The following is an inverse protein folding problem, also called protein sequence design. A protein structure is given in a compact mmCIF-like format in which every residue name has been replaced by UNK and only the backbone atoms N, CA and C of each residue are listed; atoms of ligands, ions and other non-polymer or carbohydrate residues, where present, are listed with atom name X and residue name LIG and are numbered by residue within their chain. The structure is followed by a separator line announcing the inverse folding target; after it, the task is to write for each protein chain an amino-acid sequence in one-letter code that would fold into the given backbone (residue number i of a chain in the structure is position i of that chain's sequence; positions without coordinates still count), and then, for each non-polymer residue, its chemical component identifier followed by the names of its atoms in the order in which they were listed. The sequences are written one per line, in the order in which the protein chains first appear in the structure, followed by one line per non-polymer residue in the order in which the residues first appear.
data_IF_642976366246
#
_entry.id   IF_642976366246
#
_cell.length_a   1.000
_cell.length_b   1.000
_cell.length_c   1.000
_cell.angle_alpha   90.00
_cell.angle_beta   90.00
_cell.angle_gamma   90.00
#
_symmetry.space_group_name_H-M   'P 1'
#
loop_
_entity.id
_entity.type
_entity.pdbx_description
1 polymer ?
#
# COMPACT_ATOMS: atom_id res chain seq x y z
N UNK A 1 9.65 -9.34 -6.22
CA UNK A 1 11.30 -9.74 -6.86
C UNK A 1 11.70 -10.75 -5.66
N UNK A 2 12.73 -10.03 -4.75
CA UNK A 2 13.69 -11.27 -3.93
C UNK A 2 12.20 -11.86 -2.83
N UNK A 3 11.20 -11.83 -2.83
CA UNK A 3 10.71 -12.70 -2.05
C UNK A 3 10.29 -14.04 -2.16
N UNK A 4 9.71 -14.17 -4.11
CA UNK A 4 9.99 -15.30 -4.46
C UNK A 4 10.84 -15.92 -4.85
N UNK A 5 12.45 -15.29 -4.80
CA UNK A 5 13.07 -16.25 -4.78
C UNK A 5 13.99 -17.26 -3.68
N UNK A 6 13.63 -16.52 -2.44
CA UNK A 6 13.88 -17.33 -1.34
C UNK A 6 12.67 -18.19 -0.19
N UNK A 7 13.09 -19.62 0.20
CA UNK A 7 12.07 -20.09 0.81
C UNK A 7 12.58 -20.04 2.85
N UNK A 8 13.81 -19.28 2.64
CA UNK A 8 14.40 -19.28 3.71
C UNK A 8 13.43 -17.88 5.54
N UNK A 9 12.69 -18.65 5.76
CA UNK A 9 11.94 -18.01 6.98
C UNK A 9 12.21 -16.66 7.34
N UNK A 10 13.68 -16.59 8.15
CA UNK A 10 13.62 -15.46 8.60
C UNK A 10 14.34 -14.57 7.78
N UNK A 11 14.62 -14.92 6.66
CA UNK A 11 15.28 -13.95 5.78
C UNK A 11 13.70 -13.70 4.73
N UNK A 12 12.79 -14.26 4.77
CA UNK A 12 11.80 -13.57 4.66
C UNK A 12 11.10 -12.94 5.34
N UNK A 13 10.82 -12.86 6.62
CA UNK A 13 10.65 -12.08 7.59
C UNK A 13 11.40 -10.62 7.63
N UNK A 14 12.67 -10.69 7.01
CA UNK A 14 13.44 -9.23 6.86
C UNK A 14 13.61 -8.69 5.70
N UNK A 15 13.09 -9.43 4.44
CA UNK A 15 12.59 -8.87 3.16
C UNK A 15 10.72 -8.08 3.46
N UNK A 16 10.08 -8.45 4.63
CA UNK A 16 8.91 -8.04 4.96
C UNK A 16 8.78 -7.07 5.15
N UNK A 17 9.77 -6.77 6.30
CA UNK A 17 10.59 -5.52 7.65
C UNK A 17 10.87 -4.64 6.53
N UNK A 18 11.61 -4.84 5.58
CA UNK A 18 12.01 -4.08 4.69
C UNK A 18 11.04 -3.43 3.51
N UNK A 19 10.35 -4.09 3.02
CA UNK A 19 9.11 -3.78 2.22
C UNK A 19 8.37 -2.42 3.04
N UNK A 20 7.60 -3.22 4.67
CA UNK A 20 6.59 -2.58 5.30
C UNK A 20 7.27 -1.02 5.46
N UNK A 21 8.79 -1.19 5.81
CA UNK A 21 9.43 0.28 5.87
C UNK A 21 9.36 1.20 4.50
N UNK A 22 9.75 0.79 3.83
CA UNK A 22 9.61 1.53 2.71
C UNK A 22 8.21 1.73 1.84
N UNK A 23 7.14 1.31 2.21
CA UNK A 23 5.82 1.48 1.61
C UNK A 23 5.72 2.49 2.97
N UNK A 24 6.00 2.71 4.36
CA UNK A 24 5.99 3.42 4.78
C UNK A 24 5.99 5.02 4.77
N UNK A 25 7.93 4.49 4.28
CA UNK A 25 8.36 6.09 4.26
C UNK A 25 7.67 6.55 2.49
N UNK A 26 7.62 5.74 1.76
CA UNK A 26 6.99 6.37 0.38
C UNK A 26 5.36 6.91 0.66
N UNK A 27 4.56 6.19 1.58
CA UNK A 27 3.19 6.57 1.83
C UNK A 27 3.13 8.20 3.06
N UNK A 28 4.14 8.41 3.47
CA UNK A 28 4.40 9.37 4.21
C UNK A 28 4.68 10.70 3.24
N UNK A 29 6.29 10.84 2.38
CA UNK A 29 6.67 11.43 1.80
C UNK A 29 5.54 11.58 0.65
N UNK A 30 4.89 10.68 0.29
CA UNK A 30 3.96 11.48 -1.14
C UNK A 30 3.20 11.96 -0.62
N UNK A 31 2.17 11.70 0.35
CA UNK A 31 1.34 12.60 0.87
C UNK A 31 1.46 13.57 1.20
N UNK A 32 2.76 13.99 1.77
CA UNK A 32 3.45 15.44 2.05
C UNK A 32 3.46 16.36 1.11
N UNK A 33 3.95 15.68 -0.24
CA UNK A 33 3.99 16.04 -1.29
C UNK A 33 2.62 16.71 -2.45
N UNK A 34 1.65 15.54 -2.11
CA UNK A 34 0.97 16.16 -2.42
C UNK A 34 0.06 17.09 -1.66
N UNK A 35 -0.14 17.12 -0.11
CA UNK A 35 -0.27 18.11 0.81
C UNK A 35 0.21 19.21 0.22
N UNK A 36 1.44 19.89 0.02
CA UNK A 36 2.00 20.82 -0.83
C UNK A 36 1.70 21.14 -1.43
N UNK A 37 1.37 20.57 -2.68
CA UNK A 37 1.11 20.77 -4.43
C UNK A 37 -0.19 21.32 -3.92
N UNK A 38 -1.21 20.91 -3.14
CA UNK A 38 -2.40 21.20 -3.10
C UNK A 38 -2.91 22.79 -2.11
N UNK A 39 -1.45 23.02 -1.48
CA UNK A 39 -1.57 24.20 -0.40
C UNK A 39 -1.89 25.52 -0.51
N UNK A 40 -1.56 25.61 -1.90
CA UNK A 40 -2.19 26.77 -2.68
C UNK A 40 -3.33 26.70 -3.41
N UNK A 41 -4.34 25.71 -3.41
CA UNK A 41 -5.08 25.94 -4.56
C UNK A 41 -6.34 25.68 -3.66
N UNK A 42 -7.54 25.62 -4.06
CA UNK A 42 -8.60 26.03 -3.01
C UNK A 42 -9.12 24.61 -2.64
N UNK A 43 -9.52 24.82 -1.80
CA UNK A 43 -10.35 23.39 -0.18
C UNK A 43 -10.68 21.95 -1.25
N UNK A 44 -11.76 22.14 -2.35
CA UNK A 44 -11.91 21.49 -3.23
C UNK A 44 -11.21 20.62 -3.94
N UNK A 45 -10.14 21.31 -4.80
CA UNK A 45 -9.10 20.93 -5.57
C UNK A 45 -8.12 20.03 -4.08
N UNK A 46 -7.67 20.75 -3.27
CA UNK A 46 -6.72 19.98 -1.97
C UNK A 46 -7.65 18.47 -1.82
N UNK A 47 -9.15 18.56 -1.05
CA UNK A 47 -9.44 17.26 -1.29
C UNK A 47 -9.74 16.12 -2.32
N UNK A 48 -9.62 16.54 -3.58
CA UNK A 48 -9.77 15.78 -4.77
C UNK A 48 -7.64 15.19 -5.38
N UNK A 49 -7.17 15.85 -5.03
CA UNK A 49 -5.68 16.03 -4.96
C UNK A 49 -5.29 14.23 -4.17
N UNK A 50 -5.80 14.57 -3.01
CA UNK A 50 -5.33 14.18 -1.59
C UNK A 50 -5.88 12.64 -1.78
N UNK A 51 -7.34 12.75 -2.50
CA UNK A 51 -8.44 11.52 -2.23
C UNK A 51 -7.89 10.71 -3.92
N UNK A 52 -7.40 10.99 -4.76
CA UNK A 52 -6.46 10.35 -6.15
C UNK A 52 -5.38 9.85 -5.34
N UNK A 53 -4.48 10.40 -4.65
CA UNK A 53 -3.78 9.75 -4.22
C UNK A 53 -3.61 8.39 -3.24
N UNK A 54 -3.99 8.72 -2.15
CA UNK A 54 -5.03 7.54 -1.40
C UNK A 54 -6.03 6.63 -1.88
N UNK A 55 -6.69 7.09 -3.06
CA UNK A 55 -7.41 6.04 -4.30
C UNK A 55 -6.19 5.09 -4.37
N UNK A 56 -5.36 5.53 -4.91
CA UNK A 56 -3.75 4.53 -5.28
C UNK A 56 -3.75 3.21 -4.88
N UNK A 57 -3.66 3.28 -2.85
CA UNK A 57 -4.06 2.06 -2.58
C UNK A 57 -5.11 0.65 -2.79
N UNK A 58 -6.43 1.76 -3.08
CA UNK A 58 -7.89 0.32 -3.73
C UNK A 58 -7.04 0.22 -5.15
N UNK A 59 -6.96 1.11 -6.27
CA UNK A 59 -6.31 0.84 -7.38
C UNK A 59 -5.50 -0.79 -7.44
N UNK A 60 -4.67 -0.07 -6.25
CA UNK A 60 -3.12 -1.28 -6.60
C UNK A 60 -4.02 -2.67 -6.02
N UNK A 61 -5.22 -2.72 -4.89
CA UNK A 61 -5.74 -3.97 -4.45
C UNK A 61 -6.29 -4.53 -5.79
N UNK A 62 -6.98 -3.82 -6.66
CA UNK A 62 -7.92 -3.73 -7.62
C UNK A 62 -7.10 -4.73 -8.95
N UNK A 63 -5.84 -4.11 -9.18
CA UNK A 63 -5.05 -4.52 -10.04
C UNK A 63 -4.72 -5.69 -9.42
N UNK A 64 -4.18 -5.76 -8.09
CA UNK A 64 -3.76 -7.23 -7.85
C UNK A 64 -4.67 -8.55 -7.73
N UNK A 65 -6.16 -8.36 -7.19
CA UNK A 65 -7.34 -8.85 -7.00
C UNK A 65 -7.40 -9.89 -8.54
N UNK A 66 -7.67 -8.66 -9.91
CA UNK A 66 -7.65 -9.22 -10.89
C UNK A 66 -6.61 -10.13 -11.41
N UNK A 67 -5.20 -9.47 -11.14
CA UNK A 67 -4.09 -10.09 -12.25
C UNK A 67 -3.57 -11.49 -11.45
N UNK A 68 -3.70 -11.89 -9.94
CA UNK A 68 -2.97 -12.95 -9.67
C UNK A 68 -3.88 -14.05 -9.93
N UNK A 69 -5.32 -13.96 -9.63
CA UNK A 69 -5.95 -15.20 -10.16
C UNK A 69 -6.01 -16.05 -11.49
N UNK A 70 -5.43 -14.95 -12.33
CA UNK A 70 -5.16 -15.07 -13.91
C UNK A 70 -3.89 -16.32 -13.84
N UNK A 71 -2.93 -15.34 -13.47
CA UNK A 71 -1.81 -15.78 -13.10
C UNK A 71 -1.29 -17.18 -12.80
N UNK A 72 -2.47 -17.69 -11.05
CA UNK A 72 -2.28 -18.51 -9.95
C UNK A 72 -3.10 -20.28 -11.40
N UNK A 73 -3.98 -19.55 -12.08
CA UNK A 73 -4.69 -20.54 -13.02
C UNK A 73 -3.83 -21.33 -14.09
N UNK A 74 -2.55 -20.65 -14.25
CA UNK A 74 -2.05 -20.60 -15.34
C UNK A 74 -0.58 -21.30 -15.09
N UNK A 75 -0.24 -21.27 -13.60
CA UNK A 75 0.73 -21.67 -12.93
C UNK A 75 0.84 -23.07 -12.31
N UNK A 76 1.75 -23.83 -11.76
CA UNK A 76 1.83 -25.05 -11.12
C UNK A 76 1.83 -24.34 -9.54
N UNK A 77 0.89 -25.16 -8.94
CA UNK A 77 0.30 -24.96 -7.76
C UNK A 77 1.78 -24.63 -6.64
N UNK A 78 2.96 -25.51 -6.84
CA UNK A 78 4.22 -25.49 -6.34
C UNK A 78 4.69 -24.33 -6.38
N UNK A 79 4.84 -23.38 -7.30
CA UNK A 79 5.25 -22.21 -7.81
C UNK A 79 4.73 -20.73 -7.99
N UNK A 80 3.60 -21.02 -7.99
CA UNK A 80 2.90 -20.09 -8.60
C UNK A 80 2.59 -18.63 -7.61
N UNK A 81 3.10 -19.03 -6.48
CA UNK A 81 3.10 -17.99 -5.16
C UNK A 81 4.52 -16.82 -5.34
N UNK A 82 5.36 -17.70 -6.20
CA UNK A 82 6.60 -17.10 -6.56
C UNK A 82 6.27 -15.91 -7.62
N UNK A 83 5.72 -16.66 -8.75
CA UNK A 83 5.36 -16.11 -9.85
C UNK A 83 4.41 -14.75 -9.48
N UNK A 84 3.86 -14.39 -8.56
CA UNK A 84 2.92 -14.17 -8.01
C UNK A 84 3.61 -12.70 -7.43
N UNK A 85 4.67 -12.72 -6.64
CA UNK A 85 5.87 -12.03 -5.98
C UNK A 85 6.75 -10.79 -6.76
N UNK A 86 6.82 -11.90 -8.43
CA UNK A 86 7.04 -11.41 -9.62
C UNK A 86 6.41 -10.29 -10.37
N UNK A 87 4.69 -10.76 -10.83
CA UNK A 87 3.86 -10.00 -11.10
C UNK A 87 4.08 -8.68 -10.44
N UNK A 88 3.76 -8.79 -8.95
CA UNK A 88 3.57 -7.64 -8.05
C UNK A 88 4.83 -6.55 -8.16
N UNK A 89 5.81 -7.32 -8.24
CA UNK A 89 7.22 -5.97 -8.76
C UNK A 89 7.28 -5.85 -9.69
N UNK A 90 6.57 -6.11 -10.95
CA UNK A 90 6.27 -5.73 -12.11
C UNK A 90 5.54 -4.32 -11.99
N UNK A 91 4.20 -4.45 -11.43
CA UNK A 91 3.26 -3.92 -11.42
C UNK A 91 4.17 -2.40 -10.74
N UNK A 92 4.33 -2.80 -9.48
CA UNK A 92 4.97 -1.34 -8.48
C UNK A 92 6.19 -0.67 -9.70
N UNK A 93 7.36 -1.40 -10.27
CA UNK A 93 8.22 -1.44 -11.12
C UNK A 93 7.55 0.08 -11.80
N UNK A 94 6.13 -0.51 -13.02
CA UNK A 94 5.44 -0.01 -14.15
C UNK A 94 5.09 1.36 -13.14
N UNK A 95 4.65 1.23 -12.23
CA UNK A 95 3.69 2.23 -11.02
C UNK A 95 4.90 3.30 -10.65
N UNK A 96 6.14 2.84 -10.34
CA UNK A 96 7.32 3.52 -9.96
C UNK A 96 8.10 4.62 -11.08
N UNK A 97 7.88 3.95 -12.69
CA UNK A 97 7.86 4.24 -13.90
C UNK A 97 7.18 5.62 -14.23
N UNK A 98 5.85 5.49 -14.03
CA UNK A 98 4.95 6.45 -14.40
C UNK A 98 5.30 7.44 -13.21
N UNK A 99 5.28 7.53 -12.06
CA UNK A 99 5.37 8.23 -10.98
C UNK A 99 6.71 9.10 -10.65
N UNK A 100 7.89 8.21 -11.05
CA UNK A 100 8.84 8.90 -10.72
C UNK A 100 9.72 10.04 -11.44
N UNK A 101 9.42 10.07 -12.51
CA UNK A 101 9.63 11.66 -13.46
C UNK A 101 8.86 12.80 -12.52
N UNK A 102 7.29 12.80 -12.34
CA UNK A 102 6.71 13.72 -11.93
C UNK A 102 7.56 13.88 -10.18
N UNK A 103 7.62 12.78 -9.77
CA UNK A 103 8.69 13.26 -8.48
C UNK A 103 10.36 13.81 -8.67
N UNK A 104 10.63 13.46 -9.30
CA UNK A 104 12.08 14.04 -9.70
C UNK A 104 11.95 15.87 -10.46
N UNK A 105 10.78 16.34 -10.98
CA UNK A 105 10.28 17.04 -11.90
C UNK A 105 9.66 17.99 -10.42
N UNK A 106 9.29 17.93 -9.66
CA UNK A 106 8.97 18.84 -8.26
C UNK A 106 10.29 19.29 -7.38
N UNK A 107 9.77 21.10 -6.94
CA UNK A 107 10.21 21.57 -6.16
C UNK A 107 9.86 21.34 -5.03
N UNK A 108 11.41 21.24 -4.26
CA UNK A 108 11.25 21.23 -2.63
C UNK A 108 10.98 22.94 -2.34
N UNK A 109 9.53 22.69 -1.53
CA UNK A 109 8.54 23.84 -1.04
C UNK A 109 9.72 24.94 -0.24
N UNK A 110 9.78 25.94 -0.48
CA UNK A 110 10.12 26.93 0.43
C UNK A 110 10.53 26.39 2.46
N UNK A 111 11.26 26.39 3.02
CA UNK A 111 10.84 26.26 4.58
C UNK A 111 10.12 26.56 5.22
N UNK A 112 8.98 26.55 5.64
CA UNK A 112 7.92 27.83 6.44
C UNK A 112 8.63 27.98 7.52
N UNK A 113 8.75 29.60 7.72
CA UNK A 113 8.84 29.82 9.22
C UNK A 113 8.92 29.37 10.47
N UNK A 114 10.05 29.58 11.65
CA UNK A 114 9.63 29.09 12.65
C UNK A 114 8.27 29.60 13.15
N UNK A 115 7.60 28.66 13.62
CA UNK A 115 6.11 28.53 14.03
C UNK A 115 5.97 28.20 15.53
N UNK A 116 5.59 28.84 16.48
CA UNK A 116 5.71 28.54 17.96
C UNK A 116 5.49 26.93 18.28
N UNK A 117 5.97 26.22 17.69
CA UNK A 117 5.22 24.80 17.57
C UNK A 117 5.39 24.46 19.00
N UNK A 118 4.22 24.27 19.83
CA UNK A 118 3.81 23.50 21.28
C UNK A 118 3.55 22.55 20.77
N UNK A 119 4.60 21.68 21.02
CA UNK A 119 4.29 20.06 19.96
C UNK A 119 2.68 19.22 20.99
N UNK A 120 2.05 18.96 20.43
CA UNK A 120 0.87 18.49 21.28
C UNK A 120 1.06 16.54 21.55
N UNK A 121 2.49 16.41 22.14
CA UNK A 121 2.88 14.62 22.60
C UNK A 121 2.03 14.56 22.84
N UNK A 122 1.05 14.51 23.77
CA UNK A 122 -0.31 13.76 24.46
C UNK A 122 -1.12 13.35 23.29
N UNK A 123 -1.72 14.34 22.39
CA UNK A 123 -2.87 14.15 21.48
C UNK A 123 -2.22 13.35 20.56
N UNK A 124 -0.93 13.50 19.68
CA UNK A 124 0.00 12.68 19.04
C UNK A 124 -0.38 11.09 20.06
N UNK A 125 0.61 10.88 20.73
CA UNK A 125 0.45 9.56 21.89
C UNK A 125 -0.92 8.87 21.58
N UNK A 126 -1.84 9.71 21.79
CA UNK A 126 -3.52 8.98 22.00
C UNK A 126 -3.84 8.60 20.42
N UNK A 127 -3.39 9.73 19.45
CA UNK A 127 -3.91 9.23 18.04
C UNK A 127 -2.82 7.73 17.80
N UNK A 128 -0.98 8.28 17.95
CA UNK A 128 -0.43 6.87 17.45
C UNK A 128 -1.43 5.71 18.09
N UNK A 129 -1.88 5.44 19.27
CA UNK A 129 -2.36 4.18 20.29
C UNK A 129 -3.57 3.97 19.47
N UNK A 130 -4.44 4.87 18.83
CA UNK A 130 -5.83 4.64 18.44
C UNK A 130 -5.69 3.71 16.97
N UNK A 131 -4.47 4.60 15.95
CA UNK A 131 -4.11 4.42 15.05
C UNK A 131 -3.45 2.49 14.80
N UNK A 132 -2.31 2.27 15.89
CA UNK A 132 -2.24 0.92 16.64
C UNK A 132 -3.02 -0.07 16.27
N UNK A 133 -3.99 0.46 17.34
CA UNK A 133 -5.33 -0.71 17.77
C UNK A 133 -6.05 -0.88 16.50
N UNK A 134 -6.33 0.28 15.73
CA UNK A 134 -7.09 0.00 14.46
C UNK A 134 -6.42 -0.94 13.21
N UNK A 135 -4.85 -0.51 13.12
CA UNK A 135 -3.65 -1.30 12.46
C UNK A 135 -3.46 -2.49 12.69
N UNK A 136 -3.67 -2.91 13.91
CA UNK A 136 -3.72 -4.28 14.22
C UNK A 136 -4.59 -5.17 14.18
N UNK A 137 -5.75 -4.95 14.48
CA UNK A 137 -7.17 -5.07 14.06
C UNK A 137 -7.13 -5.45 12.36
N UNK A 138 -7.13 -4.73 11.86
CA UNK A 138 -6.92 -4.34 10.20
C UNK A 138 -6.09 -5.72 9.70
N UNK A 139 -5.01 -5.64 10.01
CA UNK A 139 -3.97 -6.78 9.58
C UNK A 139 -4.11 -8.01 10.26
N UNK A 140 -4.88 -8.24 11.07
CA UNK A 140 -5.52 -9.65 11.22
C UNK A 140 -6.88 -10.18 11.00
N UNK A 141 -7.21 -9.48 10.23
CA UNK A 141 -8.53 -9.41 9.42
C UNK A 141 -7.87 -9.48 7.64
N UNK A 142 -7.34 -8.51 7.42
CA UNK A 142 -6.35 -8.80 6.21
C UNK A 142 -5.71 -10.07 5.66
N UNK A 143 -4.93 -10.59 7.15
CA UNK A 143 -3.91 -11.96 6.35
C UNK A 143 -4.87 -13.39 6.83
N UNK A 144 -5.85 -13.45 7.62
CA UNK A 144 -7.06 -14.57 7.53
C UNK A 144 -8.60 -14.19 6.62
N UNK A 145 -8.31 -13.38 6.11
CA UNK A 145 -9.52 -13.28 5.24
C UNK A 145 -10.07 -14.34 4.56
N UNK A 146 -8.70 -14.59 3.87
CA UNK A 146 -9.01 -15.60 2.95
C UNK A 146 -8.95 -17.04 3.70
N UNK A 147 -8.03 -17.56 4.54
CA UNK A 147 -8.18 -18.68 5.15
C UNK A 147 -9.83 -18.82 5.37
N UNK A 148 -10.16 -17.83 6.10
CA UNK A 148 -11.87 -17.94 6.85
C UNK A 148 -12.65 -17.96 4.97
N UNK A 149 -12.63 -17.78 4.28
CA UNK A 149 -13.25 -17.47 2.82
C UNK A 149 -13.44 -19.01 2.45
N UNK A 150 -11.90 -19.14 2.37
CA UNK A 150 -11.79 -20.92 1.94
C UNK A 150 -12.58 -22.16 2.90
N UNK A 151 -12.03 -21.89 4.12
CA UNK A 151 -12.96 -22.73 4.76
C UNK A 151 -14.93 -22.68 4.97
N UNK A 152 -15.10 -21.85 4.30
CA UNK A 152 -16.13 -21.71 4.00
C UNK A 152 -16.46 -22.23 2.56
N UNK A 153 -15.90 -22.84 2.08
CA UNK A 153 -15.94 -23.55 0.77
C UNK A 153 -15.71 -22.41 -0.57
N UNK A 154 -15.22 -21.12 -0.70
CA UNK A 154 -15.22 -19.93 -1.13
C UNK A 154 -14.55 -20.54 -2.39
N UNK A 155 -14.44 -20.62 -3.66
CA UNK A 155 -13.61 -20.40 -4.66
C UNK A 155 -12.44 -19.01 -4.89
N UNK A 156 -11.79 -20.01 -5.98
CA UNK A 156 -10.81 -18.70 -6.54
C UNK A 156 -11.52 -17.31 -7.05
N UNK A 157 -12.78 -17.53 -7.17
CA UNK A 157 -13.32 -16.31 -8.36
C UNK A 157 -14.03 -15.64 -7.11
N UNK A 158 -14.47 -15.87 -6.16
CA UNK A 158 -15.23 -15.54 -4.82
C UNK A 158 -14.28 -14.76 -4.01
N UNK A 159 -12.47 -15.24 -3.80
CA UNK A 159 -11.64 -14.43 -3.34
C UNK A 159 -11.33 -13.46 -4.16
N UNK A 160 -10.91 -13.36 -5.38
CA UNK A 160 -10.80 -12.56 -5.92
C UNK A 160 -11.57 -11.37 -6.71
N UNK A 161 -13.09 -11.64 -6.69
CA UNK A 161 -13.77 -10.60 -6.48
C UNK A 161 -14.04 -9.66 -5.09
N UNK A 162 -14.00 -10.62 -3.87
CA UNK A 162 -13.79 -9.86 -2.82
C UNK A 162 -12.90 -9.44 -2.75
N UNK A 163 -11.19 -9.34 -3.06
CA UNK A 163 -10.31 -8.60 -2.83
C UNK A 163 -10.73 -7.44 -4.04
N UNK A 164 -11.21 -7.66 -5.36
CA UNK A 164 -11.73 -6.45 -6.16
C UNK A 164 -13.02 -5.54 -5.54
N UNK A 165 -13.86 -5.76 -4.96
CA UNK A 165 -14.78 -4.75 -4.13
C UNK A 165 -14.61 -4.45 -3.02
N UNK A 166 -13.05 -5.11 -2.10
CA UNK A 166 -12.34 -4.44 -0.95
C UNK A 166 -11.43 -3.16 -1.67
N UNK A 167 -10.96 -2.94 -2.88
CA UNK A 167 -10.03 -2.08 -3.39
C UNK A 167 -10.72 -0.91 -3.86
N UNK A 168 -12.07 -1.68 -4.68
CA UNK A 168 -13.22 -0.38 -5.26
C UNK A 168 -13.68 0.72 -4.25
#
# INVERSE_FOLDING_TARGET
AATGATGNLPLLAVLRAITGVSGAITFVTGAGLVAEAASARSGRWAASLLGIYFAGGGAGIVASGLAIPALLASTPAADGWRWGWLLLAGLAALALGIAAPAAWASREPPLPAAADKRWPARRLAALLVCYGLFGAGYIAYMTFIVAFLKSRGAGPGEVAAFWVVLGA
#
